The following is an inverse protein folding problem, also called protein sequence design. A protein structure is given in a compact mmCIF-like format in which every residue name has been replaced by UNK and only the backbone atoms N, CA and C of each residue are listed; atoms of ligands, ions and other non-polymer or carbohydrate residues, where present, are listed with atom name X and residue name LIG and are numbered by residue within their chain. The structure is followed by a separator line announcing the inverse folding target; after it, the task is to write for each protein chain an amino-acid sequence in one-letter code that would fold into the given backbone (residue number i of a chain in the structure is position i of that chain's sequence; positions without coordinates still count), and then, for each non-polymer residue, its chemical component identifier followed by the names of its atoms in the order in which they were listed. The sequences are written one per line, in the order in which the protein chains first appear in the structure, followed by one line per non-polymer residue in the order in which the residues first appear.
data_IF_576072379250
#
_entry.id   IF_576072379250
#
_cell.length_a   1.000
_cell.length_b   1.000
_cell.length_c   1.000
_cell.angle_alpha   90.00
_cell.angle_beta   90.00
_cell.angle_gamma   90.00
#
_symmetry.space_group_name_H-M   'P 1'
#
loop_
_entity.id
_entity.type
_entity.pdbx_description
1 polymer ?
#
# COMPACT_ATOMS: atom_id res chain seq x y z
N UNK A 1 37.59 -3.46 15.84
CA UNK A 1 36.73 -3.59 14.26
C UNK A 1 35.61 -4.39 14.58
N UNK A 2 34.51 -3.48 14.60
CA UNK A 2 33.29 -4.82 14.73
C UNK A 2 32.36 -3.72 14.30
N UNK A 3 32.69 -2.94 13.15
CA UNK A 3 31.49 -2.08 12.49
C UNK A 3 30.10 -3.12 11.75
N UNK A 4 30.95 -4.19 11.21
CA UNK A 4 29.71 -4.64 10.55
C UNK A 4 28.73 -5.45 11.52
N UNK A 5 28.41 -6.21 12.32
CA UNK A 5 27.20 -6.37 13.34
C UNK A 5 26.68 -5.05 13.88
N UNK A 6 27.42 -3.75 14.12
CA UNK A 6 26.39 -2.72 14.36
C UNK A 6 25.55 -2.16 13.07
N UNK A 7 26.23 -2.09 12.17
CA UNK A 7 25.80 -1.65 10.99
C UNK A 7 24.63 -2.01 10.08
N UNK A 8 24.94 -3.93 10.14
CA UNK A 8 23.81 -4.59 10.00
C UNK A 8 22.34 -4.58 10.38
N UNK A 9 22.52 -4.63 12.14
CA UNK A 9 21.56 -4.21 13.00
C UNK A 9 20.62 -2.91 12.78
N UNK A 10 21.21 -1.97 12.16
CA UNK A 10 20.85 -0.20 11.90
C UNK A 10 19.90 -0.58 10.61
N UNK A 11 20.24 -1.31 9.46
CA UNK A 11 19.90 -2.00 8.39
C UNK A 11 18.48 -2.53 8.15
N UNK A 12 18.46 -3.72 9.68
CA UNK A 12 17.25 -4.59 10.13
C UNK A 12 16.27 -3.38 10.31
N UNK A 13 16.79 -2.65 11.50
CA UNK A 13 16.18 -1.93 11.74
C UNK A 13 15.40 -0.92 11.07
N UNK A 14 15.85 0.19 9.79
CA UNK A 14 15.31 0.53 8.45
C UNK A 14 14.30 -0.33 7.75
N UNK A 15 15.08 -1.32 7.58
CA UNK A 15 13.62 -2.49 6.55
C UNK A 15 12.60 -2.52 7.57
N UNK A 16 12.73 -3.11 8.84
CA UNK A 16 11.38 -2.95 9.86
C UNK A 16 10.73 -1.99 9.74
N UNK A 17 11.28 -0.70 10.02
CA UNK A 17 10.27 0.53 9.72
C UNK A 17 9.79 0.62 8.31
N UNK A 18 10.61 -0.11 7.29
CA UNK A 18 10.12 0.16 5.77
C UNK A 18 8.27 -0.29 5.76
N UNK A 19 9.13 -1.83 6.24
CA UNK A 19 7.84 -2.78 6.33
C UNK A 19 6.29 -2.41 7.13
N UNK A 20 6.78 -1.63 8.28
CA UNK A 20 5.70 -1.13 9.07
C UNK A 20 4.86 -0.18 8.01
N UNK A 21 5.51 0.88 7.67
CA UNK A 21 5.00 1.85 6.56
C UNK A 21 4.27 0.95 5.52
N UNK A 22 4.78 -0.07 4.68
CA UNK A 22 4.06 -0.53 4.01
C UNK A 22 2.72 -1.51 4.25
N UNK A 23 3.17 -1.92 5.48
CA UNK A 23 2.02 -2.87 6.09
C UNK A 23 0.48 -2.05 6.65
N UNK A 24 1.32 -0.50 6.70
CA UNK A 24 -0.10 0.12 6.68
C UNK A 24 -0.64 0.81 5.86
N UNK A 25 -0.36 0.88 5.03
CA UNK A 25 -0.57 1.34 3.47
C UNK A 25 -1.50 0.06 2.69
N UNK A 26 -1.32 -1.36 3.20
CA UNK A 26 -1.92 -2.43 2.94
C UNK A 26 -3.49 -2.68 3.81
N UNK A 27 -3.16 -1.97 4.67
CA UNK A 27 -4.58 -2.09 6.08
C UNK A 27 -5.14 -0.94 5.59
N UNK A 28 -4.77 0.20 5.05
CA UNK A 28 -5.63 1.37 4.71
C UNK A 28 -6.34 0.58 3.27
N UNK A 29 -5.54 -0.13 2.45
CA UNK A 29 -6.33 -0.55 1.04
C UNK A 29 -7.44 -1.33 1.45
N UNK A 30 -6.63 -2.00 2.33
CA UNK A 30 -7.95 -3.43 2.56
C UNK A 30 -9.06 -2.52 3.50
N UNK A 31 -9.05 -1.66 3.98
CA UNK A 31 -10.19 -0.50 4.71
C UNK A 31 -11.13 -0.50 3.75
N UNK A 32 -10.59 0.35 2.85
CA UNK A 32 -11.21 1.13 1.31
C UNK A 32 -12.12 -0.31 0.80
N UNK A 33 -11.15 -1.21 0.46
CA UNK A 33 -12.13 -2.51 -0.17
C UNK A 33 -13.36 -3.09 0.46
N UNK A 34 -12.57 -2.96 1.65
CA UNK A 34 -13.69 -3.82 2.69
C UNK A 34 -15.25 -2.45 2.64
N UNK A 35 -15.06 -1.62 2.80
CA UNK A 35 -15.89 -0.57 3.03
C UNK A 35 -16.44 -0.07 2.05
N UNK A 36 -16.00 -0.40 0.73
CA UNK A 36 -16.43 0.28 -0.63
C UNK A 36 -17.66 -0.87 -0.64
N UNK A 37 -17.22 -2.68 -0.29
CA UNK A 37 -17.80 -3.79 -0.48
C UNK A 37 -19.74 -3.85 0.01
N UNK A 38 -18.79 -3.08 1.87
CA UNK A 38 -20.37 -3.19 2.40
C UNK A 38 -21.86 -2.39 2.08
N UNK A 39 -20.63 -0.78 1.64
CA UNK A 39 -21.98 -0.72 0.97
C UNK A 39 -22.35 -0.48 -0.24
N UNK A 40 -22.22 -1.17 -1.44
CA UNK A 40 -22.75 -1.89 -2.32
C UNK A 40 -23.35 -3.23 -1.58
N UNK A 41 -24.92 -3.03 -1.71
CA UNK A 41 -25.91 -4.09 -1.64
C UNK A 41 -25.59 -5.30 -2.00
N UNK A 42 -24.58 -6.03 -1.82
CA UNK A 42 -24.45 -7.73 -2.21
C UNK A 42 -26.55 -7.85 -2.70
N UNK A 43 -26.62 -8.00 -3.57
CA UNK A 43 -28.21 -8.41 -4.38
C UNK A 43 -28.13 -10.00 -4.03
N UNK A 44 -27.81 -10.09 -2.90
CA UNK A 44 -28.01 -11.85 -2.22
C UNK A 44 -29.69 -11.48 -2.41
N UNK A 45 -30.39 -11.99 -3.78
CA UNK A 45 -31.29 -12.76 -3.68
C UNK A 45 -32.55 -12.61 -4.56
N UNK A 46 -32.75 -13.83 -5.42
CA UNK A 46 -34.44 -13.62 -5.92
C UNK A 46 -34.79 -13.53 -7.24
N UNK A 47 -35.52 -14.18 -7.89
CA UNK A 47 -36.40 -14.43 -9.02
C UNK A 47 -35.68 -14.38 -10.09
N UNK A 48 -35.04 -14.80 -10.67
CA UNK A 48 -36.39 -15.56 -11.79
C UNK A 48 -36.69 -14.37 -12.89
N UNK A 49 -36.30 -13.49 -13.94
CA UNK A 49 -36.88 -12.73 -14.77
C UNK A 49 -35.42 -13.35 -15.77
N UNK A 50 -35.78 -13.22 -17.09
CA UNK A 50 -34.80 -13.62 -17.94
C UNK A 50 -34.91 -12.11 -19.16
N UNK A 51 -34.73 -11.13 -18.67
CA UNK A 51 -34.49 -10.30 -19.79
C UNK A 51 -33.84 -8.53 -18.93
N UNK A 52 -33.20 -8.73 -18.23
CA UNK A 52 -32.90 -7.30 -17.59
C UNK A 52 -31.47 -7.29 -16.85
N UNK A 53 -31.11 -8.26 -16.74
CA UNK A 53 -29.38 -8.71 -16.20
C UNK A 53 -28.57 -8.08 -16.23
N UNK A 54 -28.12 -7.45 -17.77
CA UNK A 54 -27.09 -6.92 -17.83
C UNK A 54 -26.76 -4.91 -17.67
N UNK A 55 -27.67 -4.40 -17.46
CA UNK A 55 -27.90 -3.33 -17.07
C UNK A 55 -27.77 -2.97 -15.82
N UNK A 56 -28.28 -3.70 -15.03
CA UNK A 56 -28.44 -4.05 -13.38
C UNK A 56 -27.02 -4.02 -12.88
N UNK A 57 -26.21 -5.32 -13.70
CA UNK A 57 -25.11 -5.41 -13.24
C UNK A 57 -24.00 -4.36 -13.29
N UNK A 58 -24.09 -3.80 -14.50
CA UNK A 58 -23.37 -2.63 -14.67
C UNK A 58 -23.60 -1.30 -13.99
N UNK A 59 -24.78 -1.36 -13.57
CA UNK A 59 -24.99 0.01 -12.61
C UNK A 59 -24.50 0.00 -11.25
N UNK A 60 -24.53 -1.75 -10.70
CA UNK A 60 -23.46 -1.88 -9.28
C UNK A 60 -22.58 -1.66 -9.59
N UNK A 61 -21.79 -2.49 -10.92
CA UNK A 61 -20.25 -1.92 -10.78
C UNK A 61 -19.87 -0.87 -11.02
N UNK A 62 -20.18 0.36 -11.48
CA UNK A 62 -20.25 1.63 -12.08
C UNK A 62 -20.44 2.40 -10.18
N UNK A 63 -21.48 1.98 -9.43
CA UNK A 63 -21.71 2.51 -8.05
C UNK A 63 -20.61 2.00 -7.34
N UNK A 64 -20.27 0.46 -7.21
CA UNK A 64 -18.70 0.10 -6.62
C UNK A 64 -17.44 1.17 -7.05
N UNK A 65 -17.31 1.45 -8.39
CA UNK A 65 -16.27 1.84 -8.88
C UNK A 65 -16.31 3.41 -8.17
N UNK A 66 -17.55 4.14 -8.35
CA UNK A 66 -17.56 5.66 -7.63
C UNK A 66 -17.22 5.65 -6.10
N UNK A 67 -17.72 4.14 -5.44
CA UNK A 67 -17.63 4.52 -3.89
C UNK A 67 -15.96 4.31 -3.53
N UNK A 68 -15.38 3.14 -4.59
CA UNK A 68 -14.14 3.38 -4.18
C UNK A 68 -13.49 4.21 -4.44
N UNK A 69 -13.51 5.05 -5.69
CA UNK A 69 -12.82 5.96 -6.09
C UNK A 69 -12.86 7.69 -4.58
N UNK A 70 -14.21 7.58 -4.28
CA UNK A 70 -14.78 8.33 -3.54
C UNK A 70 -14.03 8.16 -2.02
N UNK A 71 -13.52 6.90 -1.42
CA UNK A 71 -13.04 6.44 -0.72
C UNK A 71 -11.74 6.45 -0.56
N UNK A 72 -10.86 6.22 -1.82
CA UNK A 72 -9.77 6.57 -2.12
C UNK A 72 -9.55 7.92 -2.17
N UNK A 73 -10.01 8.86 -2.43
CA UNK A 73 -9.87 10.10 -2.45
C UNK A 73 -9.78 10.75 -1.06
N UNK A 74 -10.83 10.18 -0.41
CA UNK A 74 -10.19 10.67 0.85
C UNK A 74 -9.23 10.30 1.86
N UNK A 75 -8.71 9.10 1.23
CA UNK A 75 -7.46 8.67 2.13
C UNK A 75 -6.07 9.10 1.41
N UNK A 76 -6.24 9.37 0.03
CA UNK A 76 -5.42 9.60 -1.02
C UNK A 76 -4.07 10.71 -0.17
N UNK A 77 -4.36 11.92 0.80
CA UNK A 77 -3.70 12.57 1.35
C UNK A 77 -2.66 11.76 2.20
N UNK A 78 -2.96 10.95 2.98
CA UNK A 78 -2.68 10.06 4.12
C UNK A 78 -1.42 8.58 3.03
N UNK A 79 -2.52 8.16 2.16
CA UNK A 79 -1.81 7.22 1.20
C UNK A 79 -0.35 7.93 0.60
N UNK A 80 -0.86 8.99 -0.01
CA UNK A 80 0.44 10.42 -0.51
C UNK A 80 1.53 10.87 0.43
N UNK A 81 1.13 10.61 1.93
CA UNK A 81 2.50 11.41 2.99
C UNK A 81 2.89 9.89 3.42
N UNK A 82 2.25 8.46 3.34
CA UNK A 82 3.08 7.36 3.52
C UNK A 82 3.61 6.58 2.36
N UNK A 83 3.80 7.11 1.31
CA UNK A 83 3.87 6.47 0.07
C UNK A 83 5.81 7.56 -0.25
N UNK A 84 5.40 9.21 0.20
CA UNK A 84 6.75 9.83 0.31
C UNK A 84 7.43 9.77 1.77
N UNK A 85 6.37 9.04 2.87
CA UNK A 85 7.76 8.59 3.63
C UNK A 85 9.02 7.25 3.15
N UNK A 86 7.48 6.44 2.83
CA UNK A 86 8.33 5.14 2.00
C UNK A 86 9.50 5.40 1.31
N UNK A 87 9.41 6.14 0.13
CA UNK A 87 10.45 6.92 -0.64
C UNK A 87 11.90 7.48 -0.07
N UNK A 88 11.70 8.04 1.36
CA UNK A 88 12.54 9.16 1.95
C UNK A 88 13.63 7.38 2.38
N UNK A 89 12.53 6.39 3.07
CA UNK A 89 13.06 5.43 3.68
C UNK A 89 14.18 4.49 2.44
N UNK A 90 13.61 4.54 1.55
CA UNK A 90 13.93 3.76 0.41
C UNK A 90 15.82 4.54 -0.04
N UNK A 91 15.67 5.92 0.21
CA UNK A 91 16.44 6.50 -0.55
C UNK A 91 17.63 6.62 0.60
N UNK A 92 17.19 6.32 2.01
CA UNK A 92 17.99 6.45 3.21
C UNK A 92 18.84 4.82 3.05
N UNK A 93 18.08 4.19 2.66
CA UNK A 93 18.60 2.52 2.66
C UNK A 93 19.67 2.37 2.01
N UNK A 94 18.82 2.66 0.17
CA UNK A 94 20.16 3.17 -0.64
C UNK A 94 21.42 3.64 -0.62
N UNK A 95 21.54 4.97 0.25
CA UNK A 95 22.52 5.51 0.29
C UNK A 95 23.28 4.90 1.79
N UNK A 96 22.78 4.64 2.50
CA UNK A 96 23.44 3.57 3.26
C UNK A 96 24.15 2.20 3.02
N UNK A 97 24.17 1.91 1.95
CA UNK A 97 24.24 0.36 0.72
C UNK A 97 25.66 1.18 0.59
N UNK A 98 25.14 2.38 -0.03
CA UNK A 98 26.29 2.96 -1.20
C UNK A 98 27.79 3.20 -0.25
N UNK A 99 27.38 4.10 0.81
CA UNK A 99 28.51 4.39 2.07
C UNK A 99 29.26 3.51 2.48
N UNK A 100 28.42 1.97 2.62
CA UNK A 100 29.01 0.84 2.92
C UNK A 100 30.32 -0.07 1.95
N UNK A 101 29.62 0.14 0.80
CA UNK A 101 30.44 -0.64 -0.89
C UNK A 101 31.77 0.25 -0.93
N UNK A 102 31.73 2.00 -0.60
CA UNK A 102 32.73 2.74 -0.68
C UNK A 102 33.84 2.27 0.47
N UNK A 103 33.10 2.07 1.63
CA UNK A 103 33.75 1.72 3.27
C UNK A 103 34.62 0.80 3.23
N UNK A 104 34.01 -0.34 2.25
CA UNK A 104 34.39 -1.58 1.82
C UNK A 104 35.33 -1.97 0.83
N UNK A 105 35.37 -1.04 -0.28
CA UNK A 105 36.35 -0.56 -1.27
C UNK A 105 37.66 0.82 -1.31
N UNK A 106 38.39 0.69 -0.01
CA UNK A 106 39.02 1.61 0.13
C UNK A 106 40.58 0.92 -0.03
N UNK A 107 40.55 0.94 -1.57
CA UNK A 107 41.77 0.76 -2.26
C UNK A 107 41.73 0.19 -3.38
N UNK A 108 42.08 1.15 -4.42
CA UNK A 108 43.07 0.64 -5.88
C UNK A 108 43.78 1.78 -6.04
#
# INVERSE_FOLDING_TARGET
MTILPETLAQLSRMEGARRQVQRQLELIDRQIARRAAALVPQQRRRHGDRRGTSSDMCMVLERYRSTLAALTAERQPEIDALSRKLSRQDQAIAAHHARQQIALSPAA
#
